data_IF_888901466699
#
_entry.id   IF_888901466699
#
_cell.length_a   1.000
_cell.length_b   1.000
_cell.length_c   1.000
_cell.angle_alpha   90.00
_cell.angle_beta   90.00
_cell.angle_gamma   90.00
#
_symmetry.space_group_name_H-M   'P 1'
#
loop_
_entity.id
_entity.type
_entity.pdbx_description
1 polymer ?
#
# COMPACT_ATOMS: atom_id res chain seq x y z
N UNK A 1 13.11 -16.04 0.27
CA UNK A 1 13.02 -14.44 -0.09
C UNK A 1 12.10 -13.46 0.58
N UNK A 2 12.65 -12.79 1.06
CA UNK A 2 11.38 -11.61 1.29
C UNK A 2 10.88 -10.72 0.03
N UNK A 3 9.73 -9.68 0.36
CA UNK A 3 9.15 -9.26 -0.41
C UNK A 3 10.32 -8.43 -0.76
N UNK A 4 10.86 -7.54 0.25
CA UNK A 4 12.48 -6.45 -0.34
C UNK A 4 13.21 -7.36 -1.49
N UNK A 5 13.40 -8.43 -1.75
CA UNK A 5 14.08 -9.15 -2.60
C UNK A 5 13.97 -8.67 -3.82
N UNK A 6 12.50 -8.15 -4.34
CA UNK A 6 11.89 -7.96 -5.72
C UNK A 6 12.34 -6.25 -5.99
N UNK A 7 13.21 -6.51 -6.45
CA UNK A 7 13.56 -4.92 -6.78
C UNK A 7 12.69 -4.08 -8.33
N UNK A 8 12.14 -4.46 -9.21
CA UNK A 8 12.17 -4.31 -9.56
C UNK A 8 10.36 -4.81 -10.41
N UNK A 9 9.06 -4.41 -10.89
CA UNK A 9 8.11 -4.92 -11.67
C UNK A 9 8.68 -6.01 -12.45
N UNK A 10 9.26 -5.93 -13.34
CA UNK A 10 10.03 -7.15 -14.41
C UNK A 10 10.88 -8.09 -13.51
N UNK A 11 10.79 -8.27 -12.04
CA UNK A 11 11.30 -9.46 -11.21
C UNK A 11 9.95 -9.84 -11.17
N UNK A 12 9.31 -9.44 -10.89
CA UNK A 12 7.58 -10.37 -10.09
C UNK A 12 7.11 -10.50 -11.79
N UNK A 13 6.89 -10.02 -12.68
CA UNK A 13 6.43 -10.99 -14.03
C UNK A 13 7.27 -11.98 -14.73
N UNK A 14 8.73 -11.86 -14.39
CA UNK A 14 8.86 -13.05 -14.67
C UNK A 14 8.58 -14.68 -14.18
N UNK A 15 8.66 -14.24 -12.85
CA UNK A 15 8.60 -15.34 -11.53
C UNK A 15 7.40 -16.21 -11.57
N UNK A 16 6.35 -15.09 -11.79
CA UNK A 16 4.88 -15.15 -11.67
C UNK A 16 4.17 -15.02 -12.66
N UNK A 17 5.02 -14.92 -14.01
CA UNK A 17 3.85 -15.17 -14.83
C UNK A 17 2.78 -13.69 -15.28
N UNK A 18 3.28 -13.14 -14.24
CA UNK A 18 2.35 -11.37 -14.77
C UNK A 18 2.37 -10.46 -15.29
N UNK A 19 1.36 -10.18 -16.61
CA UNK A 19 1.39 -9.28 -17.60
C UNK A 19 1.01 -7.74 -16.94
N UNK A 20 1.70 -7.08 -17.48
CA UNK A 20 1.93 -5.14 -16.65
C UNK A 20 1.06 -4.55 -17.91
N UNK A 21 0.39 -3.99 -17.51
CA UNK A 21 -0.53 -2.95 -18.39
C UNK A 21 -0.51 -1.47 -17.50
N UNK A 22 -0.60 -0.08 -18.24
CA UNK A 22 -0.82 1.04 -17.70
C UNK A 22 -2.45 1.29 -18.14
N UNK A 23 -3.17 1.47 -17.16
CA UNK A 23 -4.25 2.21 -17.80
C UNK A 23 -5.43 2.85 -16.25
N UNK A 24 -5.82 4.05 -16.96
CA UNK A 24 -6.35 5.18 -16.08
C UNK A 24 -7.80 3.97 -15.54
N UNK A 25 -8.02 4.02 -14.23
CA UNK A 25 -8.95 3.11 -13.44
C UNK A 25 -9.25 3.95 -12.62
N UNK A 26 -8.88 4.85 -11.71
CA UNK A 26 -9.29 5.63 -10.62
C UNK A 26 -9.73 6.59 -11.16
N UNK A 27 -11.42 7.11 -10.78
CA UNK A 27 -12.00 8.58 -11.21
C UNK A 27 -12.00 8.92 -9.94
N UNK A 28 -11.35 10.34 -9.37
CA UNK A 28 -11.15 11.04 -8.39
C UNK A 28 -12.90 11.61 -8.32
N UNK A 29 -14.04 11.06 -7.92
CA UNK A 29 -15.43 11.28 -7.08
C UNK A 29 -14.98 12.55 -5.94
N UNK A 30 -15.81 13.45 -5.62
CA UNK A 30 -15.48 14.25 -4.52
C UNK A 30 -15.94 14.06 -3.25
N UNK A 31 -14.28 13.23 -2.98
CA UNK A 31 -14.06 12.44 -1.85
C UNK A 31 -14.25 12.82 -0.61
N UNK A 32 -13.76 12.38 0.59
CA UNK A 32 -13.89 12.49 1.97
C UNK A 32 -13.23 13.73 1.99
N UNK A 33 -13.79 14.49 2.40
CA UNK A 33 -13.02 16.42 3.03
C UNK A 33 -11.71 15.62 4.47
N UNK A 34 -10.48 16.40 4.39
CA UNK A 34 -10.19 15.98 5.50
C UNK A 34 -10.74 17.16 6.77
N UNK A 35 -10.67 16.44 8.03
CA UNK A 35 -11.04 17.10 8.94
C UNK A 35 -10.18 18.46 9.30
N UNK A 36 -10.55 19.42 9.98
CA UNK A 36 -9.79 20.42 10.35
C UNK A 36 -8.77 20.30 11.14
N UNK A 37 -8.63 19.18 12.02
CA UNK A 37 -7.75 19.03 13.10
C UNK A 37 -6.49 18.22 12.31
N UNK A 38 -6.94 17.56 11.34
CA UNK A 38 -6.19 17.06 10.54
C UNK A 38 -5.05 18.12 10.05
N UNK A 39 -5.69 18.91 9.47
CA UNK A 39 -4.88 20.03 8.46
C UNK A 39 -3.95 20.50 8.91
N UNK A 40 -4.83 20.94 10.10
CA UNK A 40 -3.66 21.71 11.03
C UNK A 40 -2.60 21.20 11.96
N UNK A 41 -2.72 19.61 11.87
CA UNK A 41 -1.68 19.19 12.42
C UNK A 41 -0.35 18.87 11.21
N UNK A 42 -1.18 18.49 9.73
CA UNK A 42 0.07 18.57 8.76
C UNK A 42 0.56 19.34 8.68
N UNK A 43 -0.07 20.91 8.87
CA UNK A 43 0.60 22.10 8.82
C UNK A 43 1.47 22.28 9.59
N UNK A 44 1.11 21.69 10.86
CA UNK A 44 2.07 22.35 11.46
C UNK A 44 3.77 21.09 11.32
N UNK A 45 3.35 20.28 11.47
CA UNK A 45 4.22 18.98 10.99
C UNK A 45 5.00 19.78 9.79
N UNK A 46 4.45 20.07 8.57
CA UNK A 46 5.21 20.54 7.59
C UNK A 46 6.28 21.86 7.88
N UNK A 47 5.51 22.98 8.77
CA UNK A 47 6.32 24.16 9.04
C UNK A 47 7.64 23.66 10.37
N UNK A 48 7.59 22.53 11.09
CA UNK A 48 8.00 22.58 12.14
C UNK A 48 9.30 21.27 12.32
N UNK A 49 8.74 19.85 11.40
CA UNK A 49 9.12 18.51 11.53
C UNK A 49 10.07 18.56 9.65
N UNK A 50 11.67 18.40 10.60
CA UNK A 50 11.94 18.05 8.57
C UNK A 50 11.70 16.87 8.30
N UNK A 51 10.51 16.80 7.86
CA UNK A 51 9.34 15.64 7.46
C UNK A 51 10.72 14.23 6.17
N UNK A 52 11.70 15.38 5.36
CA UNK A 52 11.87 15.08 4.20
C UNK A 52 13.61 14.22 4.23
N UNK A 53 14.06 14.17 6.11
CA UNK A 53 15.34 14.07 6.61
C UNK A 53 15.50 12.51 6.67
N UNK A 54 14.43 11.61 7.07
CA UNK A 54 14.89 10.56 7.56
C UNK A 54 13.21 9.50 6.64
N UNK A 55 13.53 8.25 6.23
CA UNK A 55 12.02 7.17 5.85
C UNK A 55 11.64 7.61 6.97
N UNK A 56 11.59 6.88 8.57
CA UNK A 56 10.98 7.82 9.61
C UNK A 56 9.77 8.83 9.53
N UNK A 57 11.22 9.68 9.41
CA UNK A 57 10.26 11.16 9.89
C UNK A 57 9.13 11.42 8.52
N UNK A 58 9.34 10.81 7.39
CA UNK A 58 8.25 10.67 6.17
C UNK A 58 6.77 9.62 6.80
N UNK A 59 7.66 8.55 7.12
CA UNK A 59 6.68 8.09 7.12
C UNK A 59 5.95 7.72 8.66
N UNK A 60 6.27 8.72 9.33
CA UNK A 60 5.71 8.99 10.62
C UNK A 60 4.78 10.44 10.96
N UNK A 61 5.31 11.61 10.01
CA UNK A 61 4.74 13.14 9.93
C UNK A 61 3.96 13.36 8.74
N UNK A 62 4.01 12.24 7.61
CA UNK A 62 3.16 12.82 6.39
C UNK A 62 2.35 11.37 5.93
N UNK A 63 2.96 10.13 5.76
CA UNK A 63 2.45 9.02 5.11
C UNK A 63 1.41 8.69 6.14
N UNK A 64 1.70 8.14 7.26
CA UNK A 64 0.69 7.48 8.34
C UNK A 64 -0.25 8.61 8.80
N UNK A 65 -0.09 9.79 9.09
CA UNK A 65 -0.88 10.52 8.94
C UNK A 65 -2.45 10.55 8.08
N UNK A 66 -1.59 11.02 6.45
CA UNK A 66 -2.73 10.23 5.84
C UNK A 66 -3.29 9.82 5.99
N UNK A 67 -2.71 7.98 6.14
CA UNK A 67 -3.40 6.75 5.84
C UNK A 67 -4.48 6.81 7.22
N UNK A 68 -3.75 7.38 8.51
CA UNK A 68 -4.80 7.46 9.28
C UNK A 68 -6.06 8.38 9.55
N UNK A 69 -5.77 9.49 8.34
CA UNK A 69 -6.94 10.56 8.58
C UNK A 69 -8.30 9.63 7.42
N UNK A 70 -7.95 8.74 6.22
CA UNK A 70 -8.67 8.24 5.14
C UNK A 70 -8.88 7.11 6.41
N UNK A 71 -8.39 6.73 7.20
CA UNK A 71 -8.80 5.09 7.53
C UNK A 71 -9.96 5.31 8.74
N UNK A 72 -10.21 6.45 9.29
CA UNK A 72 -10.74 7.14 10.24
C UNK A 72 -12.56 6.15 9.94
N UNK A 73 -12.89 6.88 8.61
CA UNK A 73 -14.10 6.71 8.34
C UNK A 73 -14.61 5.22 7.91
N UNK A 74 -13.08 4.24 7.57
CA UNK A 74 -13.43 2.55 7.92
C UNK A 74 -13.25 2.00 9.09
N UNK A 75 -12.59 2.24 10.05
CA UNK A 75 -11.82 2.33 11.21
C UNK A 75 -13.02 1.33 12.06
N UNK A 76 -14.42 1.25 11.88
CA UNK A 76 -15.64 -0.10 12.18
C UNK A 76 -15.44 -1.57 11.62
N UNK A 77 -14.98 -1.42 10.45
CA UNK A 77 -15.17 -2.47 9.77
C UNK A 77 -13.89 -3.14 9.27
N UNK A 78 -12.69 -2.22 9.08
CA UNK A 78 -11.57 -2.81 8.40
C UNK A 78 -10.42 -2.28 10.00
N UNK A 79 -9.11 -2.79 9.63
CA UNK A 79 -7.76 -2.96 10.45
C UNK A 79 -6.73 -1.87 9.80
N UNK A 80 -6.19 -0.80 10.05
CA UNK A 80 -5.19 -0.88 9.47
C UNK A 80 -3.93 -1.34 10.29
N UNK A 81 -2.92 -1.81 9.49
CA UNK A 81 -1.46 -2.74 9.82
C UNK A 81 -0.41 -1.92 9.71
N UNK A 82 0.35 -1.67 10.65
CA UNK A 82 1.75 -1.32 10.26
C UNK A 82 2.84 -1.57 10.91
N UNK A 83 3.94 -1.95 9.70
CA UNK A 83 4.88 -2.84 9.60
C UNK A 83 4.75 -4.27 10.22
N UNK A 84 3.36 -4.71 10.08
CA UNK A 84 3.29 -5.85 10.42
C UNK A 84 3.29 -7.57 9.73
N UNK A 85 4.11 -8.30 9.96
CA UNK A 85 4.79 -9.20 9.15
C UNK A 85 3.26 -10.28 8.54
N UNK A 86 3.64 -10.18 7.18
CA UNK A 86 2.62 -11.14 6.20
C UNK A 86 3.11 -12.12 5.37
N UNK A 87 2.67 -13.47 5.68
CA UNK A 87 3.62 -14.59 5.35
C UNK A 87 2.34 -15.33 4.48
N UNK A 88 2.55 -15.33 3.14
CA UNK A 88 1.91 -16.69 2.56
C UNK A 88 2.84 -18.00 2.02
N UNK A 89 4.15 -17.84 1.76
CA UNK A 89 4.69 -18.99 1.77
C UNK A 89 6.25 -18.71 1.96
N UNK A 90 7.31 -19.52 1.82
CA UNK A 90 9.24 -18.89 2.21
C UNK A 90 9.42 -18.25 1.06
N UNK A 91 8.61 -17.80 0.22
CA UNK A 91 9.26 -16.88 -0.89
C UNK A 91 8.52 -15.57 -0.98
N UNK A 92 6.97 -15.50 -0.98
CA UNK A 92 6.61 -14.44 -0.83
C UNK A 92 6.03 -13.76 0.80
N UNK A 93 6.89 -13.90 1.89
CA UNK A 93 6.87 -13.27 3.32
C UNK A 93 7.33 -11.98 3.46
N UNK A 94 7.53 -11.04 4.71
CA UNK A 94 7.92 -9.85 4.67
C UNK A 94 7.05 -8.93 5.64
N UNK A 95 7.54 -8.08 5.86
CA UNK A 95 6.49 -6.63 6.42
C UNK A 95 6.77 -5.81 5.29
N UNK A 96 5.45 -5.54 4.76
CA UNK A 96 4.70 -4.39 4.48
C UNK A 96 4.95 -3.17 4.88
N UNK A 97 5.51 -2.65 4.91
CA UNK A 97 4.94 -0.96 5.24
C UNK A 97 3.39 -0.81 6.04
N UNK A 98 2.71 -0.60 5.51
CA UNK A 98 1.16 -0.98 5.78
C UNK A 98 0.51 -1.69 4.98
N UNK A 99 -0.74 -2.41 5.32
CA UNK A 99 -1.35 -2.96 4.53
C UNK A 99 -3.00 -2.38 5.34
N UNK A 100 -4.22 -3.29 4.88
CA UNK A 100 -5.64 -2.70 5.21
C UNK A 100 -6.73 -3.95 5.04
N UNK A 101 -6.73 -4.58 5.71
CA UNK A 101 -7.71 -5.73 6.17
C UNK A 101 -8.78 -5.67 6.53
N UNK A 102 -10.45 -6.60 6.48
CA UNK A 102 -11.41 -6.62 6.97
C UNK A 102 -11.07 -7.08 8.30
N UNK A 103 -11.92 -6.46 9.64
CA UNK A 103 -11.79 -7.32 10.64
C UNK A 103 -12.13 -8.49 10.53
N UNK A 104 -11.27 -9.47 10.95
CA UNK A 104 -11.34 -10.71 11.47
C UNK A 104 -12.61 -10.70 12.72
N UNK A 105 -12.94 -11.83 12.35
CA UNK A 105 -14.47 -12.24 13.43
C UNK A 105 -13.55 -12.78 14.83
N UNK A 106 -12.78 -13.16 14.47
CA UNK A 106 -11.44 -13.73 16.01
C UNK A 106 -10.77 -12.46 16.50
N UNK A 107 -11.24 -11.07 16.19
CA UNK A 107 -10.61 -9.83 16.43
C UNK A 107 -9.41 -8.97 15.70
N UNK A 108 -8.99 -8.09 16.68
CA UNK A 108 -7.94 -7.53 15.87
C UNK A 108 -6.20 -7.83 15.56
N UNK A 109 -5.99 -8.70 16.31
CA UNK A 109 -4.63 -9.36 16.29
C UNK A 109 -4.71 -10.75 14.88
N UNK A 110 -5.92 -10.74 14.31
CA UNK A 110 -6.06 -11.77 13.36
C UNK A 110 -6.26 -11.00 12.14
N UNK A 111 -5.83 -11.28 10.85
CA UNK A 111 -5.52 -10.54 9.90
C UNK A 111 -6.78 -10.60 8.98
N UNK A 112 -7.75 -10.06 8.56
CA UNK A 112 -9.07 -10.71 7.73
C UNK A 112 -8.60 -10.44 5.70
N UNK A 113 -9.16 -11.17 5.41
CA UNK A 113 -9.49 -10.73 3.85
C UNK A 113 -10.66 -9.67 3.63
N UNK A 114 -10.56 -9.40 2.26
CA UNK A 114 -9.46 -9.03 1.59
C UNK A 114 -8.73 -7.93 1.97
N UNK A 115 -7.26 -8.14 1.46
CA UNK A 115 -5.76 -6.97 1.54
C UNK A 115 -5.66 -5.66 0.67
N UNK A 116 -5.26 -4.98 1.15
CA UNK A 116 -4.99 -3.53 0.58
C UNK A 116 -3.59 -3.52 0.86
N UNK A 117 -2.61 -3.01 -0.01
CA UNK A 117 -1.28 -3.22 0.52
C UNK A 117 -0.89 -1.93 -0.06
N UNK A 118 0.19 -1.33 0.76
CA UNK A 118 0.81 0.00 0.86
C UNK A 118 2.45 -0.02 1.31
N UNK A 119 3.40 0.51 -0.01
CA UNK A 119 4.50 0.23 0.35
C UNK A 119 4.98 1.90 0.30
N UNK A 120 6.23 2.40 1.11
CA UNK A 120 7.32 3.11 0.82
C UNK A 120 8.11 3.47 0.14
N UNK A 121 7.67 4.55 -1.35
CA UNK A 121 9.02 4.73 -2.48
C UNK A 121 10.29 5.22 -1.50
N UNK A 122 11.08 3.92 -0.99
CA UNK A 122 12.40 4.48 0.08
C UNK A 122 13.26 5.24 -1.10
N UNK A 123 13.99 6.56 -0.72
CA UNK A 123 14.82 7.29 -1.25
C UNK A 123 13.81 7.73 -2.78
N UNK A 124 12.90 7.41 -2.59
CA UNK A 124 12.02 7.93 -4.12
C UNK A 124 12.10 6.69 -5.04
N UNK A 125 12.43 5.87 -4.98
CA UNK A 125 12.56 4.31 -5.50
C UNK A 125 11.24 3.94 -5.83
N UNK A 126 10.67 4.64 -6.62
CA UNK A 126 9.28 3.76 -7.14
C UNK A 126 9.68 2.09 -8.01
N UNK A 127 10.36 2.34 -8.64
CA UNK A 127 10.98 1.05 -9.20
C UNK A 127 11.06 -0.42 -8.25
N UNK A 128 11.70 -0.05 -7.14
CA UNK A 128 12.16 -0.81 -5.89
C UNK A 128 11.01 -0.60 -4.86
N UNK A 129 9.96 0.72 -5.30
CA UNK A 129 8.38 0.51 -4.55
C UNK A 129 7.65 -0.66 -5.22
N UNK A 130 7.65 -0.09 -6.44
CA UNK A 130 6.50 -1.33 -7.28
C UNK A 130 7.02 -2.67 -7.62
N UNK A 131 8.70 -3.05 -7.37
CA UNK A 131 8.83 -4.32 -7.26
C UNK A 131 8.62 -5.08 -5.74
N UNK A 132 8.79 -4.68 -5.00
CA UNK A 132 7.79 -4.92 -3.51
C UNK A 132 6.77 -5.21 -3.67
N UNK A 133 5.97 -3.85 -3.97
CA UNK A 133 4.53 -3.38 -3.73
C UNK A 133 3.75 -4.48 -4.81
N UNK A 134 4.36 -4.92 -5.89
CA UNK A 134 3.80 -5.70 -6.68
C UNK A 134 4.02 -7.39 -6.45
N UNK A 135 5.32 -8.09 -5.37
CA UNK A 135 5.28 -9.47 -5.30
C UNK A 135 4.31 -9.88 -3.65
N UNK A 136 4.16 -8.36 -2.88
CA UNK A 136 3.05 -7.85 -2.03
C UNK A 136 1.79 -8.57 -2.31
N UNK A 137 1.19 -7.58 -3.53
CA UNK A 137 0.03 -8.14 -4.35
C UNK A 137 -0.49 -9.49 -4.88
N UNK A 138 0.86 -10.14 -5.13
CA UNK A 138 0.74 -11.98 -5.63
C UNK A 138 0.77 -12.51 -4.18
N UNK A 139 1.46 -11.77 -3.34
CA UNK A 139 0.75 -12.94 -1.69
C UNK A 139 -0.45 -12.90 -1.22
N UNK A 140 -0.92 -11.57 -1.49
CA UNK A 140 -2.42 -11.11 -1.11
C UNK A 140 -3.51 -11.43 -1.40
N UNK A 141 -3.11 -11.77 -2.63
CA UNK A 141 -4.46 -12.26 -3.64
C UNK A 141 -4.22 -14.13 -3.48
N UNK A 142 -3.01 -14.52 -3.10
CA UNK A 142 -3.37 -15.77 -2.67
C UNK A 142 -3.83 -16.11 -1.60
N UNK A 143 -3.59 -15.13 -0.45
CA UNK A 143 -4.19 -15.05 1.07
C UNK A 143 -6.04 -14.96 0.78
N UNK A 144 -6.05 -14.17 -0.11
CA UNK A 144 -7.33 -13.84 -0.51
C UNK A 144 -8.30 -14.71 -0.61
N UNK A 145 -7.33 -15.97 -1.36
CA UNK A 145 -8.06 -17.49 -2.26
C UNK A 145 -9.14 -16.44 -3.13
N UNK A 146 -9.38 -15.78 -3.50
CA UNK A 146 -10.10 -14.90 -4.74
C UNK A 146 -8.86 -14.50 -6.05
N UNK A 147 -9.19 -15.10 -6.56
CA UNK A 147 -8.16 -14.12 -8.40
C UNK A 147 -8.66 -13.46 -9.09
N UNK A 148 -10.51 -13.56 -9.02
CA UNK A 148 -11.41 -12.59 -10.06
C UNK A 148 -11.15 -10.90 -8.85
N UNK A 149 -11.10 -11.13 -7.74
CA UNK A 149 -11.60 -9.42 -6.86
C UNK A 149 -10.42 -9.25 -7.13
N UNK A 150 -9.57 -7.88 -7.25
CA UNK A 150 -8.77 -7.02 -7.22
C UNK A 150 -8.02 -6.57 -6.03
N UNK A 151 -6.86 -6.62 -5.80
CA UNK A 151 -6.15 -6.64 -4.91
C UNK A 151 -5.31 -5.37 -5.39
N UNK A 152 -5.44 -4.40 -4.52
CA UNK A 152 -5.07 -3.02 -4.57
C UNK A 152 -3.94 -2.74 -3.92
N UNK A 153 -2.82 -1.98 -4.21
CA UNK A 153 -1.37 -1.63 -4.18
C UNK A 153 -0.96 -0.22 -4.38
N UNK A 154 -0.24 0.78 -3.33
CA UNK A 154 -0.05 1.94 -3.41
C UNK A 154 1.43 2.17 -2.86
N UNK A 155 2.09 3.02 -3.60
CA UNK A 155 3.62 3.07 -3.69
C UNK A 155 3.29 4.62 -3.90
N UNK A 156 4.30 4.99 -2.43
CA UNK A 156 4.11 6.58 -2.14
C UNK A 156 5.68 6.90 -1.18
N UNK A 157 6.13 7.78 -1.68
CA UNK A 157 6.79 9.05 -1.13
C UNK A 157 6.69 9.77 -0.10
N UNK A 158 5.39 10.25 0.54
CA UNK A 158 4.23 10.81 0.81
C UNK A 158 4.02 11.91 0.07
N UNK A 159 4.89 12.27 -0.58
CA UNK A 159 4.56 13.74 -2.17
C UNK A 159 3.65 12.99 -3.02
N UNK A 160 4.01 12.01 -3.77
CA UNK A 160 3.43 11.03 -5.00
C UNK A 160 2.86 10.30 -4.68
N UNK A 161 1.58 9.23 -4.60
CA UNK A 161 0.98 8.34 -4.41
C UNK A 161 0.70 7.76 -6.15
N UNK A 162 0.96 6.42 -6.49
CA UNK A 162 1.04 5.56 -7.18
C UNK A 162 0.24 4.59 -6.83
N UNK A 163 -0.90 3.96 -8.01
CA UNK A 163 -1.97 3.27 -7.48
C UNK A 163 -2.13 2.03 -8.64
N UNK A 164 -2.31 0.86 -8.13
CA UNK A 164 -2.30 0.06 -8.88
C UNK A 164 -3.03 -1.45 -8.49
N UNK A 165 -3.34 -2.33 -9.14
CA UNK A 165 -4.65 -3.54 -8.88
C UNK A 165 -3.89 -4.69 -9.66
N UNK A 166 -4.32 -5.76 -9.15
CA UNK A 166 -3.51 -6.90 -9.73
C UNK A 166 -5.06 -7.78 -9.68
N UNK A 167 -5.36 -8.51 -10.56
CA UNK A 167 -6.50 -9.07 -11.11
C UNK A 167 -6.02 -10.40 -12.14
N UNK A 168 -5.97 -11.68 -11.36
CA UNK A 168 -5.36 -13.00 -11.98
C UNK A 168 -3.83 -12.82 -11.76
N UNK A 169 -3.80 -12.44 -13.43
CA UNK A 169 -2.66 -12.64 -13.76
C UNK A 169 -1.92 -11.45 -14.18
N UNK A 170 -2.79 -10.32 -14.26
CA UNK A 170 -2.81 -8.89 -14.76
C UNK A 170 -2.50 -7.86 -13.98
N UNK A 171 -1.46 -7.39 -13.74
CA UNK A 171 -1.30 -5.90 -13.08
C UNK A 171 -1.62 -4.59 -14.15
N UNK A 172 -2.41 -3.87 -12.95
CA UNK A 172 -2.44 -2.73 -13.90
C UNK A 172 -2.01 -1.39 -13.27
N UNK A 173 -1.13 -0.68 -13.55
CA UNK A 173 -0.88 0.80 -12.85
C UNK A 173 -2.12 2.27 -13.36
N UNK A 174 -2.04 2.98 -12.67
CA UNK A 174 -2.77 3.77 -12.91
C UNK A 174 -1.46 4.94 -13.29
N UNK A 175 -2.03 5.39 -14.20
CA UNK A 175 -1.17 6.46 -15.50
C UNK A 175 -0.67 7.68 -14.45
N UNK A 176 -2.21 8.02 -14.18
CA UNK A 176 -1.82 9.64 -13.11
C UNK A 176 -1.87 8.94 -11.95
N UNK A 177 -0.66 9.52 -11.09
CA UNK A 177 0.10 9.83 -9.70
C UNK A 177 -0.88 11.10 -9.27
N UNK A 178 -1.42 10.75 -7.55
CA UNK A 178 -1.63 11.83 -7.02
C UNK A 178 -0.68 12.80 -6.30
#
# INVERSE_FOLDING_TARGET
MAFSDFKTIPDVQRKFGIRHIENDFIEVDGGLLPSEQFLQELEFSRQHIPIFASEGARCEALIFPILREVYKAYAANYTLWIKAPLTYDETLSGTPDYFVSTRSELGMLIVGTPLIILVEAKKNDFEQGWGQCLAELVAAQKINEDMEHPVYGIVSDGTLWQIGHLINETFTQNRTSF
#
